data_IF_492189506685
#
_entry.id   IF_492189506685
#
_cell.length_a   1.000
_cell.length_b   1.000
_cell.length_c   1.000
_cell.angle_alpha   90.00
_cell.angle_beta   90.00
_cell.angle_gamma   90.00
#
_symmetry.space_group_name_H-M   'P 1'
#
loop_
_entity.id
_entity.type
_entity.pdbx_description
1 polymer ?
#
# COMPACT_ATOMS: atom_id res chain seq x y z
N UNK A 1 38.20 48.06 29.49
CA UNK A 1 37.02 49.06 28.87
C UNK A 1 36.82 49.51 27.34
N UNK A 2 35.95 48.28 26.90
CA UNK A 2 35.03 48.70 25.73
C UNK A 2 36.00 47.97 24.03
N UNK A 3 35.41 47.35 23.29
CA UNK A 3 34.50 47.09 22.75
C UNK A 3 34.40 46.19 21.30
N UNK A 4 34.35 45.05 21.11
CA UNK A 4 33.98 44.43 19.79
C UNK A 4 35.01 45.02 18.43
N UNK A 5 35.26 43.62 17.86
CA UNK A 5 35.57 43.99 16.15
C UNK A 5 34.41 43.53 15.62
N UNK A 6 34.16 44.41 14.72
CA UNK A 6 32.19 44.11 13.54
C UNK A 6 32.70 45.15 12.37
N UNK A 7 33.95 45.33 11.32
CA UNK A 7 34.27 45.76 10.51
C UNK A 7 35.40 45.09 9.74
N UNK A 8 34.94 43.87 9.48
CA UNK A 8 36.06 43.42 8.60
C UNK A 8 35.25 42.77 7.35
N UNK A 9 33.78 42.49 7.62
CA UNK A 9 32.99 41.41 6.53
C UNK A 9 32.41 42.29 5.66
N UNK A 10 32.12 43.73 5.71
CA UNK A 10 31.97 44.87 4.71
C UNK A 10 32.31 44.75 3.50
N UNK A 11 33.59 44.16 3.36
CA UNK A 11 34.45 44.50 1.98
C UNK A 11 34.83 43.83 0.91
N UNK A 12 34.53 42.41 1.42
CA UNK A 12 34.37 41.53 0.49
C UNK A 12 32.92 41.68 -0.16
N UNK A 13 32.04 42.35 -0.20
CA UNK A 13 30.85 42.02 -0.80
C UNK A 13 30.94 43.67 -1.84
N UNK A 14 31.48 44.32 -1.76
CA UNK A 14 31.56 45.38 -2.60
C UNK A 14 33.00 44.91 -4.40
N UNK A 15 33.45 43.79 -4.14
CA UNK A 15 34.65 43.83 -4.97
C UNK A 15 33.98 42.61 -6.42
N UNK A 16 33.26 42.27 -6.27
CA UNK A 16 32.25 41.20 -7.13
C UNK A 16 30.87 41.72 -8.21
N UNK A 17 31.24 43.13 -7.94
CA UNK A 17 30.04 43.71 -9.28
C UNK A 17 30.74 44.23 -10.20
N UNK A 18 32.30 44.15 -10.70
CA UNK A 18 32.60 44.88 -11.67
C UNK A 18 33.70 43.97 -12.35
N UNK A 19 33.61 42.58 -12.72
CA UNK A 19 34.09 42.11 -13.78
C UNK A 19 32.96 41.03 -14.59
N UNK A 20 31.89 41.91 -15.02
CA UNK A 20 31.00 40.76 -15.69
C UNK A 20 29.94 41.33 -16.37
N UNK A 21 30.66 42.36 -17.35
CA UNK A 21 29.81 43.03 -18.18
C UNK A 21 31.44 42.86 -19.58
N UNK A 22 31.17 41.62 -20.46
CA UNK A 22 31.88 41.19 -21.31
C UNK A 22 32.22 39.93 -22.11
N UNK A 23 30.69 39.48 -22.42
CA UNK A 23 30.66 38.65 -23.51
C UNK A 23 29.07 37.97 -23.48
N UNK A 24 28.19 38.44 -23.92
CA UNK A 24 27.11 37.66 -24.25
C UNK A 24 26.35 38.35 -25.17
N UNK A 25 26.60 38.94 -26.18
CA UNK A 25 25.89 39.90 -26.99
C UNK A 25 25.32 39.16 -28.45
N UNK A 26 23.94 38.50 -28.31
CA UNK A 26 23.81 37.38 -29.51
C UNK A 26 22.52 36.53 -29.30
N UNK A 27 22.06 36.33 -28.37
CA UNK A 27 20.74 35.67 -28.13
C UNK A 27 19.70 36.39 -27.97
N UNK A 28 18.90 36.28 -28.62
CA UNK A 28 17.40 36.70 -28.36
C UNK A 28 17.05 36.31 -26.92
N UNK A 29 16.59 37.50 -26.05
CA UNK A 29 15.81 37.54 -25.09
C UNK A 29 14.42 37.00 -25.39
N UNK A 30 14.07 35.54 -24.95
CA UNK A 30 13.26 35.13 -24.54
C UNK A 30 12.97 35.25 -23.35
N UNK A 31 12.01 36.40 -23.07
CA UNK A 31 10.79 36.73 -21.95
C UNK A 31 10.19 35.31 -21.76
N UNK A 32 10.25 34.14 -20.75
CA UNK A 32 9.74 33.13 -20.48
C UNK A 32 8.40 34.42 -19.72
N UNK A 33 7.18 33.71 -20.35
CA UNK A 33 6.26 34.42 -19.36
C UNK A 33 5.88 33.81 -18.41
N UNK A 34 5.74 34.74 -17.41
CA UNK A 34 5.62 34.20 -16.08
C UNK A 34 3.93 33.49 -16.24
N UNK A 35 4.45 32.26 -15.87
CA UNK A 35 3.32 31.16 -15.94
C UNK A 35 2.56 31.78 -14.91
N UNK A 36 1.10 31.22 -14.82
CA UNK A 36 -0.05 32.22 -13.84
C UNK A 36 0.12 31.36 -12.60
N UNK A 37 -0.26 32.52 -11.15
CA UNK A 37 -0.56 31.93 -9.72
C UNK A 37 -1.77 30.95 -10.20
N UNK A 38 -1.01 29.56 -9.43
CA UNK A 38 -1.86 28.04 -9.36
C UNK A 38 -2.83 28.91 -8.62
N UNK A 39 -4.44 28.43 -9.01
CA UNK A 39 -5.22 28.62 -8.47
C UNK A 39 -5.27 27.59 -7.02
N UNK A 40 -5.80 27.57 -6.21
CA UNK A 40 -5.98 27.07 -4.94
C UNK A 40 -6.63 26.15 -5.36
N UNK A 41 -6.09 24.69 -4.94
CA UNK A 41 -6.65 23.29 -5.08
C UNK A 41 -7.63 23.40 -3.66
N UNK A 42 -9.07 23.07 -4.51
CA UNK A 42 -10.11 22.71 -3.45
C UNK A 42 -9.76 21.88 -2.63
N UNK A 43 -10.08 21.64 -1.15
CA UNK A 43 -9.76 21.17 -0.35
C UNK A 43 -10.62 19.47 -0.13
N UNK A 44 -10.54 18.58 0.30
CA UNK A 44 -10.82 17.10 -0.17
C UNK A 44 -12.63 16.93 0.77
N UNK A 45 -13.54 16.32 -0.13
CA UNK A 45 -14.83 16.57 0.39
C UNK A 45 -15.79 15.20 0.33
N UNK A 46 -16.15 14.91 1.71
CA UNK A 46 -17.12 13.95 2.50
C UNK A 46 -17.94 14.07 1.10
N UNK A 47 -18.46 12.66 0.46
CA UNK A 47 -19.62 12.80 -0.19
C UNK A 47 -20.55 12.52 0.36
N UNK A 48 -21.72 13.53 0.03
CA UNK A 48 -23.11 13.37 1.20
C UNK A 48 -24.01 11.86 0.39
N UNK A 49 -23.57 11.26 -0.77
CA UNK A 49 -24.16 10.54 -1.39
C UNK A 49 -23.56 9.21 -2.29
N UNK A 50 -24.12 8.50 -2.71
CA UNK A 50 -23.22 7.52 -3.76
C UNK A 50 -23.52 8.14 -5.54
N UNK A 51 -24.28 8.90 -5.30
CA UNK A 51 -24.62 9.81 -6.52
C UNK A 51 -23.60 11.03 -6.81
N UNK A 52 -22.74 11.17 -5.75
CA UNK A 52 -21.62 12.16 -5.74
C UNK A 52 -20.06 11.38 -6.38
N UNK A 53 -20.33 10.03 -5.57
CA UNK A 53 -19.14 9.44 -6.13
C UNK A 53 -19.54 9.19 -7.41
N UNK A 54 -20.54 8.90 -7.91
CA UNK A 54 -20.80 8.52 -9.20
C UNK A 54 -20.27 9.51 -10.30
N UNK A 55 -20.58 10.62 -9.97
CA UNK A 55 -20.48 11.85 -10.86
C UNK A 55 -19.27 12.29 -10.76
N UNK A 56 -18.34 12.36 -9.32
CA UNK A 56 -16.86 12.36 -9.50
C UNK A 56 -16.43 11.34 -10.10
N UNK A 57 -16.15 10.14 -10.38
CA UNK A 57 -15.48 8.93 -11.54
C UNK A 57 -15.84 9.50 -12.25
N UNK A 58 -17.09 9.98 -13.03
CA UNK A 58 -17.55 9.99 -14.44
C UNK A 58 -16.57 11.31 -14.59
N UNK A 59 -16.46 12.67 -13.89
CA UNK A 59 -15.40 13.63 -14.14
C UNK A 59 -14.24 13.25 -14.29
N UNK A 60 -13.51 12.62 -13.19
CA UNK A 60 -12.36 12.05 -13.71
C UNK A 60 -11.88 11.37 -15.21
N UNK A 61 -13.15 10.15 -15.27
CA UNK A 61 -12.48 9.54 -16.73
C UNK A 61 -12.55 10.16 -17.61
N UNK A 62 -13.37 11.54 -17.37
CA UNK A 62 -13.77 12.53 -18.63
C UNK A 62 -12.60 13.62 -19.52
N UNK A 63 -11.58 13.76 -18.10
CA UNK A 63 -10.46 14.49 -17.96
C UNK A 63 -9.21 13.41 -18.36
N UNK A 64 -9.28 12.70 -18.12
CA UNK A 64 -8.09 11.40 -18.38
C UNK A 64 -8.22 11.03 -19.96
N UNK A 65 -9.06 11.14 -20.63
CA UNK A 65 -9.30 11.11 -21.92
C UNK A 65 -9.82 9.26 -21.80
N UNK A 66 -10.08 8.51 -20.80
CA UNK A 66 -10.48 7.34 -21.39
C UNK A 66 -11.87 7.57 -21.51
N UNK A 67 -12.05 7.02 -22.42
CA UNK A 67 -13.32 6.33 -23.24
C UNK A 67 -13.91 5.15 -22.29
N UNK A 68 -15.08 5.57 -21.86
CA UNK A 68 -16.55 4.92 -21.22
C UNK A 68 -16.79 3.83 -22.27
N UNK A 69 -16.21 2.71 -22.26
CA UNK A 69 -16.79 1.70 -23.09
C UNK A 69 -16.01 0.55 -23.22
N UNK A 70 -16.03 -0.18 -22.67
CA UNK A 70 -15.40 -1.70 -22.05
C UNK A 70 -14.39 -2.14 -23.23
N UNK A 71 -13.44 -2.89 -22.70
CA UNK A 71 -12.03 -3.63 -23.38
C UNK A 71 -10.48 -3.17 -22.54
N UNK A 72 -10.55 -4.43 -22.18
CA UNK A 72 -9.28 -4.39 -21.40
C UNK A 72 -8.10 -4.12 -22.31
N UNK A 73 -7.21 -3.60 -21.70
CA UNK A 73 -5.60 -3.45 -22.51
C UNK A 73 -5.17 -2.48 -21.14
N UNK A 74 -3.67 -3.54 -21.37
CA UNK A 74 -2.80 -3.40 -21.26
C UNK A 74 -2.35 -2.58 -19.76
N UNK A 75 -1.84 -3.42 -18.26
CA UNK A 75 -1.03 -2.80 -17.36
C UNK A 75 0.26 -3.55 -17.98
N UNK A 76 1.45 -2.07 -18.08
CA UNK A 76 2.46 -2.16 -18.43
C UNK A 76 3.62 -1.94 -17.32
N UNK A 77 4.57 -2.56 -16.51
CA UNK A 77 5.69 -3.12 -16.16
C UNK A 77 5.75 -1.73 -14.71
N UNK A 78 5.64 -3.10 -13.70
CA UNK A 78 6.21 -2.10 -12.04
C UNK A 78 7.66 -2.21 -12.76
N UNK A 79 8.40 -1.53 -12.25
CA UNK A 79 9.99 -2.01 -11.89
C UNK A 79 9.93 -2.12 -10.61
N UNK A 80 11.02 -3.24 -10.26
CA UNK A 80 11.80 -3.52 -9.20
C UNK A 80 11.93 -2.44 -8.37
N UNK A 81 12.16 -2.51 -7.02
CA UNK A 81 12.46 -1.88 -5.67
C UNK A 81 13.45 -2.48 -5.54
N UNK A 82 14.46 -1.82 -5.35
CA UNK A 82 15.91 -2.27 -4.23
C UNK A 82 15.83 -2.48 -2.98
N UNK A 83 16.17 -3.77 -2.40
CA UNK A 83 15.90 -3.34 -0.82
C UNK A 83 16.84 -2.65 0.21
N UNK A 84 16.01 -2.02 0.96
CA UNK A 84 16.66 -1.05 1.78
C UNK A 84 17.48 -1.87 2.87
N UNK A 85 18.58 -1.51 3.21
CA UNK A 85 19.34 -2.54 3.86
C UNK A 85 19.21 -1.33 5.51
N UNK A 86 19.10 -2.33 6.65
CA UNK A 86 18.90 -1.49 7.82
C UNK A 86 19.65 -1.25 8.83
N UNK A 87 19.64 -0.01 9.10
CA UNK A 87 20.79 0.78 10.11
C UNK A 87 20.16 0.17 11.11
N UNK A 88 21.22 -0.32 12.28
CA UNK A 88 20.94 -0.51 13.97
C UNK A 88 20.84 1.28 14.52
N UNK A 89 19.68 1.31 15.62
CA UNK A 89 19.25 2.50 16.23
C UNK A 89 19.02 1.74 17.57
N UNK A 90 20.19 2.38 18.20
CA UNK A 90 20.05 1.61 19.50
C UNK A 90 19.16 1.84 21.07
N UNK A 91 18.73 1.24 21.44
CA UNK A 91 17.79 1.54 22.20
C UNK A 91 18.28 1.89 24.49
N UNK A 92 17.00 2.47 24.86
CA UNK A 92 17.42 2.94 26.23
C UNK A 92 16.26 1.99 26.71
N UNK A 93 16.61 1.78 28.17
CA UNK A 93 16.41 0.82 29.10
C UNK A 93 14.81 0.54 29.41
N UNK A 94 13.96 -0.47 29.25
CA UNK A 94 12.73 -0.69 29.94
C UNK A 94 12.27 -1.61 29.07
N UNK A 95 12.60 -2.91 30.01
CA UNK A 95 11.97 -4.36 29.12
C UNK A 95 13.70 -4.65 28.24
N UNK A 96 14.27 -5.66 28.20
CA UNK A 96 15.43 -5.60 27.48
C UNK A 96 14.89 -6.80 26.74
N UNK A 97 14.25 -6.54 24.86
CA UNK A 97 14.01 -6.91 23.62
C UNK A 97 14.19 -5.79 22.88
N UNK A 98 14.18 -7.11 21.85
CA UNK A 98 14.71 -5.88 20.70
C UNK A 98 13.33 -5.58 20.47
N UNK A 99 13.00 -4.30 19.55
CA UNK A 99 11.92 -4.00 18.72
C UNK A 99 12.20 -3.63 16.93
N UNK A 100 11.58 -4.18 15.92
CA UNK A 100 11.84 -4.48 14.56
C UNK A 100 11.75 -2.76 14.72
N UNK A 101 12.21 -2.56 13.25
CA UNK A 101 12.07 -1.33 12.82
C UNK A 101 10.92 -0.59 12.49
N UNK A 102 11.26 0.44 13.29
CA UNK A 102 9.66 1.13 13.74
C UNK A 102 10.36 2.55 13.57
N UNK A 103 8.96 3.38 12.74
CA UNK A 103 9.36 4.89 11.91
C UNK A 103 9.22 6.07 12.91
N UNK A 104 8.44 5.59 14.12
CA UNK A 104 7.59 6.90 14.56
C UNK A 104 7.88 6.31 16.02
N UNK A 105 8.43 6.69 17.43
CA UNK A 105 8.16 5.89 18.71
C UNK A 105 6.00 6.14 18.70
N UNK A 106 5.72 4.83 19.64
CA UNK A 106 5.12 4.65 19.81
C UNK A 106 4.19 3.96 18.91
N UNK A 107 4.31 4.21 17.61
CA UNK A 107 3.96 3.29 16.56
C UNK A 107 4.62 1.94 16.22
N UNK A 108 4.29 0.91 16.17
CA UNK A 108 4.53 0.13 15.76
C UNK A 108 4.34 -0.25 14.46
N UNK A 109 5.13 -1.10 13.75
CA UNK A 109 4.49 -1.51 12.38
C UNK A 109 4.93 -2.99 12.10
N UNK A 110 4.27 -3.65 10.70
CA UNK A 110 4.12 -4.90 10.49
C UNK A 110 5.46 -5.74 10.07
N UNK A 111 5.66 -6.94 10.80
CA UNK A 111 6.56 -7.77 10.68
C UNK A 111 6.17 -9.05 10.06
N UNK A 112 6.80 -10.05 9.59
CA UNK A 112 6.63 -11.34 10.04
C UNK A 112 7.37 -12.21 10.85
N UNK A 113 8.06 -10.97 12.06
CA UNK A 113 8.90 -11.83 12.95
C UNK A 113 8.67 -11.24 14.44
N UNK A 114 7.94 -11.08 15.46
CA UNK A 114 7.55 -10.13 17.18
C UNK A 114 7.86 -11.09 17.85
N UNK A 115 8.17 -10.71 19.05
CA UNK A 115 9.03 -10.92 20.63
C UNK A 115 8.15 -10.38 21.42
N UNK A 116 7.73 -10.76 22.58
CA UNK A 116 7.46 -10.46 23.93
C UNK A 116 8.46 -10.80 24.57
N UNK A 117 9.82 -10.91 24.70
CA UNK A 117 10.54 -11.21 25.37
C UNK A 117 10.80 -12.54 25.92
N UNK A 118 9.71 -13.21 26.22
CA UNK A 118 9.62 -14.53 26.19
C UNK A 118 9.27 -15.27 25.13
N UNK A 119 8.34 -14.95 24.31
CA UNK A 119 7.80 -15.62 23.35
C UNK A 119 8.50 -15.39 21.90
N UNK A 120 8.64 -16.07 20.61
CA UNK A 120 9.09 -15.24 19.08
C UNK A 120 8.19 -15.82 18.37
N UNK A 121 7.08 -14.95 18.14
CA UNK A 121 6.15 -14.87 17.06
C UNK A 121 6.60 -15.09 15.57
N UNK A 122 6.29 -16.11 14.53
CA UNK A 122 7.00 -16.07 13.56
C UNK A 122 5.74 -16.28 12.17
N UNK A 123 5.67 -15.81 11.39
CA UNK A 123 5.32 -15.95 10.10
C UNK A 123 5.76 -16.80 9.54
N UNK A 124 5.04 -18.28 8.69
CA UNK A 124 6.14 -19.04 8.22
C UNK A 124 4.81 -19.87 7.26
N UNK A 125 4.78 -20.17 6.01
CA UNK A 125 4.44 -20.63 5.33
C UNK A 125 2.37 -20.68 5.23
N UNK A 126 2.22 -19.68 5.86
CA UNK A 126 0.98 -19.12 6.45
C UNK A 126 0.83 -19.54 7.58
N UNK A 127 1.33 -20.16 8.54
CA UNK A 127 1.28 -20.04 9.68
C UNK A 127 1.92 -19.30 10.73
N UNK A 128 0.96 -19.40 12.21
CA UNK A 128 1.45 -18.17 12.96
C UNK A 128 2.08 -19.23 14.03
N UNK A 129 3.16 -19.07 14.25
CA UNK A 129 4.13 -20.22 14.92
C UNK A 129 4.70 -19.68 16.12
N UNK A 130 4.54 -20.25 17.53
CA UNK A 130 4.78 -19.64 18.80
C UNK A 130 5.70 -20.21 19.12
N UNK A 131 7.22 -19.93 19.81
CA UNK A 131 8.34 -20.62 20.37
C UNK A 131 8.44 -19.72 21.32
N UNK A 132 8.92 -20.75 22.98
CA UNK A 132 9.67 -20.10 23.70
C UNK A 132 10.88 -19.84 23.94
N UNK A 133 11.64 -18.69 24.16
CA UNK A 133 13.06 -18.25 24.20
C UNK A 133 13.25 -18.51 25.53
N UNK A 134 14.04 -19.77 25.44
CA UNK A 134 14.74 -20.13 26.29
C UNK A 134 16.35 -19.67 26.70
N UNK A 135 16.76 -18.52 26.80
CA UNK A 135 18.36 -18.64 26.54
C UNK A 135 18.76 -18.81 25.14
N UNK A 136 19.69 -19.66 25.34
CA UNK A 136 20.25 -19.86 24.12
C UNK A 136 19.59 -21.26 22.98
N UNK A 137 18.50 -21.09 23.38
CA UNK A 137 17.60 -22.18 22.89
C UNK A 137 16.50 -21.56 22.74
N UNK A 138 15.23 -22.16 21.84
CA UNK A 138 13.68 -21.72 21.78
C UNK A 138 13.01 -23.25 21.91
N UNK A 139 11.79 -23.06 22.84
CA UNK A 139 11.28 -24.62 22.73
C UNK A 139 9.84 -24.12 21.76
N UNK A 140 9.46 -25.41 20.91
CA UNK A 140 8.09 -25.05 20.07
C UNK A 140 6.91 -24.58 21.19
N UNK A 141 5.95 -24.02 21.02
CA UNK A 141 4.90 -24.30 21.69
C UNK A 141 3.07 -24.07 20.63
N UNK A 142 3.34 -23.66 19.74
CA UNK A 142 2.39 -23.85 18.91
C UNK A 142 2.73 -23.53 17.74
N UNK A 143 1.75 -23.95 16.24
CA UNK A 143 2.03 -23.30 15.16
C UNK A 143 -0.06 -23.75 15.05
N UNK A 144 -0.60 -22.16 14.15
CA UNK A 144 -1.67 -22.08 14.06
C UNK A 144 -1.79 -22.00 12.13
N UNK A 145 -2.43 -22.66 11.84
CA UNK A 145 -2.49 -22.83 9.95
C UNK A 145 -3.19 -21.82 9.94
N UNK A 146 -3.29 -20.89 9.40
CA UNK A 146 -3.94 -19.62 8.61
C UNK A 146 -5.08 -19.47 7.88
N UNK A 147 -4.55 -20.71 6.84
CA UNK A 147 -5.28 -21.08 5.19
C UNK A 147 -4.50 -22.01 5.12
N UNK A 148 -6.05 -22.78 5.03
CA UNK A 148 -5.49 -24.34 4.34
C UNK A 148 -6.28 -24.21 2.44
N UNK A 149 -4.91 -24.17 1.40
CA UNK A 149 -5.97 -24.20 0.10
C UNK A 149 -6.36 -25.58 -0.33
N UNK A 150 -6.77 -26.68 0.28
CA UNK A 150 -7.30 -27.72 -0.14
C UNK A 150 -8.56 -27.86 -0.47
N UNK A 151 -9.43 -26.42 -0.40
CA UNK A 151 -10.66 -26.47 -0.99
C UNK A 151 -10.79 -27.05 -2.47
N UNK A 152 -10.96 -27.84 -2.64
CA UNK A 152 -11.08 -28.80 -4.10
C UNK A 152 -12.29 -28.20 -4.97
N UNK A 153 -12.56 -26.84 -4.89
CA UNK A 153 -13.14 -26.52 -6.75
C UNK A 153 -12.69 -26.44 -7.23
N UNK A 154 -12.72 -26.73 -8.58
CA UNK A 154 -12.06 -27.15 -9.64
C UNK A 154 -12.12 -25.50 -10.37
N UNK A 155 -13.49 -24.62 -10.06
CA UNK A 155 -13.61 -23.57 -10.88
C UNK A 155 -12.85 -22.32 -10.39
N UNK A 156 -12.47 -22.30 -9.32
CA UNK A 156 -11.66 -21.33 -8.12
C UNK A 156 -10.76 -21.69 -7.37
N UNK A 157 -9.57 -20.63 -8.00
CA UNK A 157 -8.66 -20.75 -7.19
C UNK A 157 -8.44 -19.37 -5.99
N UNK A 158 -8.30 -19.50 -4.66
CA UNK A 158 -8.05 -18.94 -3.97
C UNK A 158 -6.58 -19.06 -3.27
N UNK A 159 -6.35 -17.83 -2.88
CA UNK A 159 -5.06 -17.62 -2.34
C UNK A 159 -4.75 -16.60 -1.46
N UNK A 160 -4.21 -16.87 -0.04
CA UNK A 160 -3.82 -16.12 1.10
C UNK A 160 -2.20 -15.77 1.16
N UNK A 161 -1.95 -14.96 2.12
CA UNK A 161 -0.57 -14.76 2.34
C UNK A 161 -0.40 -13.57 3.43
N UNK A 162 0.14 -14.33 4.74
CA UNK A 162 -0.08 -13.60 5.49
C UNK A 162 1.72 -12.94 5.28
N UNK A 163 0.90 -11.51 5.76
CA UNK A 163 2.78 -10.63 5.62
C UNK A 163 3.18 -9.78 6.55
N UNK A 164 2.03 -9.96 7.35
CA UNK A 164 2.69 -8.98 8.94
C UNK A 164 1.72 -10.05 10.26
N UNK A 165 2.27 -9.31 10.92
CA UNK A 165 2.16 -9.74 13.01
C UNK A 165 2.40 -8.58 13.39
N UNK A 166 1.30 -8.52 14.60
CA UNK A 166 1.55 -7.90 15.68
C UNK A 166 1.08 -8.94 16.79
N UNK A 167 1.72 -8.33 18.16
CA UNK A 167 1.44 -8.90 19.18
C UNK A 167 1.11 -8.06 20.52
N UNK A 168 -0.42 -7.65 20.51
CA UNK A 168 -0.83 -6.38 21.64
C UNK A 168 -1.06 -7.58 22.72
N UNK A 169 -0.55 -7.52 23.88
CA UNK A 169 -0.70 -8.35 25.60
C UNK A 169 -0.75 -9.93 25.15
N UNK A 170 -2.02 -9.80 25.12
CA UNK A 170 -2.79 -11.48 25.01
C UNK A 170 -3.32 -11.48 23.34
N UNK A 171 -3.76 -10.86 22.69
CA UNK A 171 -3.69 -10.83 21.20
C UNK A 171 -2.59 -10.82 20.26
N UNK A 172 -3.06 -12.05 19.26
CA UNK A 172 -1.75 -11.77 18.25
C UNK A 172 -2.86 -11.70 16.90
N UNK A 173 -2.38 -10.73 16.37
CA UNK A 173 -3.11 -10.15 14.98
C UNK A 173 -2.69 -10.41 13.94
N UNK A 174 -3.06 -11.22 13.02
CA UNK A 174 -2.08 -11.57 11.58
C UNK A 174 -3.00 -10.92 10.37
N UNK A 175 -2.09 -10.47 9.71
CA UNK A 175 -2.49 -9.62 8.41
C UNK A 175 -2.17 -10.08 7.30
N UNK A 176 -3.40 -10.81 6.36
CA UNK A 176 -3.24 -11.63 4.96
C UNK A 176 -3.79 -10.30 3.91
N UNK A 177 -2.85 -10.87 3.03
CA UNK A 177 -3.97 -10.32 1.64
C UNK A 177 -4.44 -11.89 1.14
N UNK A 178 -5.56 -11.64 0.89
CA UNK A 178 -6.72 -12.42 0.02
C UNK A 178 -6.56 -12.41 -1.48
N UNK A 179 -6.53 -13.33 -2.25
CA UNK A 179 -6.85 -13.42 -3.83
C UNK A 179 -7.50 -14.40 -4.14
N UNK A 180 -8.33 -14.08 -5.11
CA UNK A 180 -9.14 -15.24 -5.88
C UNK A 180 -9.56 -14.63 -7.44
N UNK A 181 -9.12 -16.13 -8.22
CA UNK A 181 -9.50 -15.70 -9.68
C UNK A 181 -9.98 -17.24 -10.02
N UNK A 182 -11.14 -16.97 -11.39
CA UNK A 182 -11.78 -17.77 -11.95
C UNK A 182 -10.35 -18.51 -12.30
N UNK A 183 -10.50 -19.91 -12.22
CA UNK A 183 -9.52 -20.74 -13.10
C UNK A 183 -10.45 -21.14 -14.61
N UNK A 184 -9.84 -20.57 -15.36
CA UNK A 184 -9.98 -21.13 -17.33
C UNK A 184 -9.39 -22.55 -17.41
N UNK A 185 -10.36 -23.60 -16.93
CA UNK A 185 -9.08 -24.78 -18.03
C UNK A 185 -9.59 -24.43 -18.99
N UNK A 186 -8.28 -25.01 -20.16
CA UNK A 186 -8.24 -24.98 -21.58
C UNK A 186 -9.31 -26.11 -22.35
N UNK A 187 -10.07 -26.51 -21.67
CA UNK A 187 -10.90 -27.44 -22.24
C UNK A 187 -11.80 -26.81 -23.05
N UNK A 188 -11.95 -25.65 -22.65
CA UNK A 188 -12.91 -24.85 -23.07
C UNK A 188 -12.30 -24.59 -24.84
N UNK A 189 -11.18 -23.65 -24.64
CA UNK A 189 -10.68 -23.53 -25.78
C UNK A 189 -10.28 -24.55 -26.77
N UNK A 190 -10.09 -25.82 -26.40
CA UNK A 190 -10.15 -27.24 -27.20
C UNK A 190 -11.86 -27.26 -28.34
N UNK A 191 -12.60 -27.08 -27.15
CA UNK A 191 -13.79 -27.24 -27.87
C UNK A 191 -14.18 -26.53 -28.88
N UNK A 192 -13.61 -25.02 -28.96
CA UNK A 192 -13.77 -23.51 -29.96
C UNK A 192 -13.24 -23.84 -31.35
N UNK A 193 -11.96 -24.33 -30.93
CA UNK A 193 -10.92 -24.96 -32.37
C UNK A 193 -11.45 -26.32 -32.78
N UNK A 194 -11.69 -27.45 -32.28
CA UNK A 194 -13.01 -28.68 -32.83
C UNK A 194 -14.20 -28.35 -33.71
N UNK A 195 -14.59 -27.26 -33.65
CA UNK A 195 -15.64 -27.08 -34.32
C UNK A 195 -15.26 -25.99 -35.60
N UNK A 196 -14.65 -25.99 -35.77
CA UNK A 196 -13.79 -24.53 -36.72
C UNK A 196 -12.80 -25.42 -37.67
N UNK A 197 -11.65 -26.42 -37.61
CA UNK A 197 -11.12 -26.90 -38.70
C UNK A 197 -10.97 -28.25 -39.37
N UNK A 198 -11.28 -28.46 -40.48
CA UNK A 198 -11.53 -30.02 -40.83
C UNK A 198 -9.80 -30.62 -40.94
N UNK A 199 -9.10 -31.41 -39.73
CA UNK A 199 -8.26 -31.98 -39.95
C UNK A 199 -6.97 -31.78 -41.21
N UNK A 200 -5.74 -31.74 -40.56
CA UNK A 200 -4.54 -32.55 -40.65
C UNK A 200 -3.76 -32.91 -39.42
N UNK A 201 -3.39 -34.29 -39.52
CA UNK A 201 -2.87 -35.10 -38.62
C UNK A 201 -1.32 -34.80 -38.56
N UNK A 202 -0.91 -34.22 -37.93
CA UNK A 202 0.88 -34.22 -37.99
C UNK A 202 1.63 -35.48 -36.39
N UNK A 203 1.94 -36.19 -36.99
CA UNK A 203 3.05 -37.43 -36.32
C UNK A 203 3.74 -36.88 -35.10
N UNK A 204 4.19 -37.83 -33.90
CA UNK A 204 4.80 -37.77 -33.20
C UNK A 204 6.59 -37.87 -33.33
N UNK A 205 7.28 -36.97 -32.96
CA UNK A 205 8.37 -37.78 -33.00
C UNK A 205 9.36 -38.09 -31.97
N UNK A 206 9.74 -39.38 -32.49
CA UNK A 206 10.81 -40.51 -31.34
C UNK A 206 11.90 -39.84 -30.32
N UNK A 207 12.39 -40.08 -29.61
CA UNK A 207 13.07 -40.33 -28.76
C UNK A 207 14.03 -40.14 -29.13
N UNK A 208 15.51 -39.25 -28.39
CA UNK A 208 16.47 -39.80 -27.24
C UNK A 208 17.57 -38.22 -27.17
N UNK A 209 18.73 -38.73 -25.77
CA UNK A 209 18.78 -39.81 -24.87
C UNK A 209 19.46 -38.86 -23.77
N UNK A 210 19.36 -39.67 -22.69
CA UNK A 210 20.23 -39.49 -21.42
C UNK A 210 21.44 -39.18 -21.30
N UNK A 211 21.83 -38.56 -20.55
CA UNK A 211 22.90 -37.77 -20.14
C UNK A 211 23.57 -37.73 -18.56
N UNK A 212 24.30 -38.72 -17.61
CA UNK A 212 24.74 -39.03 -17.19
C UNK A 212 25.91 -38.10 -16.30
N UNK A 213 26.05 -37.25 -15.41
CA UNK A 213 27.10 -36.98 -14.65
C UNK A 213 27.09 -36.58 -13.18
N UNK A 214 27.89 -37.42 -12.53
CA UNK A 214 28.17 -37.47 -10.86
C UNK A 214 28.88 -36.06 -10.85
N UNK A 215 28.32 -35.61 -9.50
CA UNK A 215 29.45 -34.36 -8.85
C UNK A 215 28.46 -34.66 -7.11
N UNK A 216 29.24 -34.81 -6.54
CA UNK A 216 29.59 -34.99 -5.01
C UNK A 216 28.66 -34.28 -4.28
N UNK A 217 27.92 -34.79 -3.08
CA UNK A 217 27.24 -34.69 -1.82
C UNK A 217 27.84 -33.23 -1.36
N UNK A 218 27.17 -31.96 -1.23
CA UNK A 218 27.55 -31.16 -0.31
C UNK A 218 25.84 -31.53 0.83
N UNK A 219 26.08 -31.94 2.34
CA UNK A 219 25.52 -32.04 3.38
C UNK A 219 25.21 -31.12 3.49
N UNK A 220 23.59 -30.78 3.28
CA UNK A 220 22.68 -29.81 3.19
C UNK A 220 22.61 -30.14 4.99
N UNK A 221 22.73 -29.21 6.01
CA UNK A 221 22.61 -28.99 7.51
C UNK A 221 21.03 -29.27 7.27
N UNK A 222 20.09 -30.59 7.62
CA UNK A 222 19.24 -31.19 8.05
C UNK A 222 18.12 -30.13 8.93
N UNK A 223 17.93 -29.12 8.39
CA UNK A 223 16.70 -28.55 9.25
C UNK A 223 15.42 -29.35 9.97
N UNK A 224 15.58 -30.04 11.23
CA UNK A 224 14.53 -30.94 12.07
C UNK A 224 13.48 -30.87 11.53
N UNK A 225 12.70 -32.09 10.26
CA UNK A 225 11.61 -32.03 9.76
C UNK A 225 11.23 -32.96 10.72
N UNK A 226 10.20 -32.62 11.64
CA UNK A 226 9.52 -33.21 12.64
C UNK A 226 8.27 -33.53 12.41
N UNK A 227 7.66 -34.45 12.57
CA UNK A 227 6.16 -35.15 12.47
C UNK A 227 5.15 -34.33 12.08
N UNK A 228 4.64 -34.26 11.31
CA UNK A 228 2.98 -33.23 11.13
C UNK A 228 2.02 -34.27 12.33
N UNK A 229 2.25 -34.89 13.42
CA UNK A 229 1.24 -35.62 14.05
C UNK A 229 0.75 -35.18 15.07
N UNK A 230 1.21 -33.76 15.54
CA UNK A 230 0.49 -32.88 17.05
C UNK A 230 0.25 -31.74 16.24
N UNK A 231 -0.73 -31.81 15.55
CA UNK A 231 -2.04 -30.58 15.37
C UNK A 231 -2.97 -30.86 16.10
N UNK A 232 -2.81 -30.43 17.51
CA UNK A 232 -4.25 -30.07 18.06
C UNK A 232 -5.48 -29.16 17.23
N UNK A 233 -6.18 -29.96 17.66
CA UNK A 233 -7.35 -29.29 16.16
C UNK A 233 -7.62 -28.07 16.08
N UNK A 234 -7.30 -27.68 15.50
CA UNK A 234 -7.39 -25.62 15.27
C UNK A 234 -8.57 -25.39 14.46
N UNK A 235 -9.89 -24.68 15.53
CA UNK A 235 -10.70 -24.10 14.58
C UNK A 235 -10.36 -23.23 13.57
N UNK A 236 -10.52 -23.79 12.44
CA UNK A 236 -9.42 -22.72 11.31
C UNK A 236 -10.15 -21.45 11.45
N UNK A 237 -9.59 -20.26 11.09
CA UNK A 237 -9.97 -19.03 10.44
C UNK A 237 -10.53 -19.44 8.67
N UNK A 238 -10.33 -20.12 7.92
CA UNK A 238 -10.74 -20.65 6.71
C UNK A 238 -11.96 -20.91 7.06
N UNK A 239 -12.97 -21.50 7.75
CA UNK A 239 -14.35 -21.45 7.44
C UNK A 239 -15.01 -19.77 7.16
N UNK A 240 -14.40 -19.41 7.45
CA UNK A 240 -14.84 -17.82 6.69
C UNK A 240 -15.11 -17.38 5.46
N UNK A 241 -15.22 -18.23 4.48
CA UNK A 241 -14.78 -18.19 2.93
C UNK A 241 -16.00 -18.57 2.56
N UNK A 242 -16.42 -17.97 1.60
CA UNK A 242 -15.63 -16.99 0.38
C UNK A 242 -16.02 -15.48 0.48
N UNK A 243 -15.08 -14.61 0.40
CA UNK A 243 -15.10 -13.16 0.29
C UNK A 243 -15.09 -13.01 -1.02
N UNK A 244 -15.92 -11.99 -2.02
CA UNK A 244 -16.43 -11.86 -3.68
C UNK A 244 -15.15 -12.00 -4.19
N UNK A 245 -15.22 -13.06 -5.88
CA UNK A 245 -14.32 -13.19 -6.35
C UNK A 245 -13.66 -11.40 -7.34
N UNK A 246 -12.26 -11.95 -7.57
CA UNK A 246 -12.13 -11.34 -8.27
C UNK A 246 -11.11 -10.04 -7.81
N UNK A 247 -11.30 -10.25 -6.74
CA UNK A 247 -10.87 -8.71 -5.30
C UNK A 247 -9.76 -9.24 -4.92
N UNK A 248 -8.85 -8.36 -5.04
CA UNK A 248 -8.12 -8.56 -3.35
C UNK A 248 -8.26 -7.52 -2.06
N UNK A 249 -8.43 -8.87 -1.20
CA UNK A 249 -8.95 -8.00 0.35
C UNK A 249 -8.06 -8.63 1.31
N UNK A 250 -7.89 -7.27 2.34
CA UNK A 250 -6.65 -6.82 3.40
C UNK A 250 -7.81 -7.96 4.38
N UNK A 251 -7.25 -8.52 4.66
CA UNK A 251 -7.82 -9.52 6.47
C UNK A 251 -6.86 -9.13 7.48
N UNK A 252 -7.66 -9.30 8.53
CA UNK A 252 -6.93 -8.94 9.62
C UNK A 252 -7.51 -10.35 10.54
N UNK A 253 -6.57 -11.29 10.99
CA UNK A 253 -7.64 -12.28 12.11
C UNK A 253 -6.38 -12.33 13.41
N UNK A 254 -7.86 -12.35 14.39
CA UNK A 254 -6.92 -12.13 15.80
C UNK A 254 -7.40 -13.86 16.41
N UNK A 255 -6.69 -13.77 17.06
CA UNK A 255 -6.14 -15.00 18.09
C UNK A 255 -5.79 -14.34 19.70
N UNK A 256 -6.92 -14.96 20.60
CA UNK A 256 -6.38 -14.99 21.50
C UNK A 256 -5.11 -16.08 22.07
N UNK A 257 -3.86 -15.46 22.74
CA UNK A 257 -2.44 -16.25 23.23
C UNK A 257 -2.52 -15.96 24.33
N UNK A 258 -3.00 -15.56 24.89
CA UNK A 258 -3.13 -16.60 26.85
C UNK A 258 -2.68 -17.42 27.03
N UNK A 259 -2.95 -18.30 26.28
CA UNK A 259 -2.25 -19.75 25.69
C UNK A 259 -1.37 -19.72 25.08
N UNK A 260 -0.35 -19.80 25.37
CA UNK A 260 0.66 -19.87 24.44
C UNK A 260 1.25 -21.31 23.42
N UNK A 261 0.71 -22.19 23.87
CA UNK A 261 0.26 -23.67 23.17
C UNK A 261 -0.54 -24.08 22.65
N UNK A 262 -1.84 -23.36 23.10
CA UNK A 262 -3.10 -23.51 22.53
C UNK A 262 -3.60 -21.82 22.14
N UNK A 263 -3.33 -21.20 21.09
CA UNK A 263 -4.14 -20.53 20.55
C UNK A 263 -5.29 -20.21 20.22
N UNK A 264 -6.11 -19.18 20.36
CA UNK A 264 -7.65 -19.42 20.08
C UNK A 264 -8.33 -18.08 19.02
N UNK A 265 -8.93 -18.66 17.90
CA UNK A 265 -9.61 -17.78 17.10
C UNK A 265 -10.75 -16.97 17.67
N UNK A 266 -10.21 -15.71 17.75
CA UNK A 266 -11.20 -14.85 18.19
C UNK A 266 -12.14 -14.12 17.43
N UNK A 267 -11.63 -13.63 15.92
CA UNK A 267 -12.53 -12.65 14.77
C UNK A 267 -12.08 -13.18 13.29
N UNK A 268 -12.15 -12.61 12.50
CA UNK A 268 -11.61 -12.50 10.82
C UNK A 268 -12.20 -11.01 10.76
N UNK A 269 -11.41 -9.84 11.15
CA UNK A 269 -11.63 -8.51 9.86
C UNK A 269 -11.12 -8.43 8.66
N UNK A 270 -11.70 -7.47 7.60
CA UNK A 270 -11.37 -7.64 6.35
C UNK A 270 -11.63 -6.32 5.73
N UNK A 271 -10.84 -5.76 4.76
CA UNK A 271 -11.45 -4.53 3.89
C UNK A 271 -11.16 -4.82 2.06
N UNK A 272 -12.15 -4.63 1.57
CA UNK A 272 -11.75 -4.31 0.06
C UNK A 272 -10.29 -3.40 -0.15
N UNK A 273 -9.79 -3.98 -1.47
CA UNK A 273 -7.89 -3.62 -1.04
C UNK A 273 -6.79 -4.79 -1.42
N UNK A 274 -5.44 -4.51 -1.76
CA UNK A 274 -4.61 -5.00 -1.77
C UNK A 274 -3.58 -4.03 -0.25
N UNK A 275 -3.10 -4.82 0.67
CA UNK A 275 -2.25 -4.17 1.67
C UNK A 275 -1.14 -3.56 0.84
N UNK A 276 -1.57 -1.72 1.94
CA UNK A 276 -0.61 -0.89 1.46
C UNK A 276 0.44 -0.47 2.64
N UNK A 277 -0.18 -0.32 3.74
CA UNK A 277 0.72 0.09 5.42
C UNK A 277 -0.22 -0.47 6.21
N UNK A 278 0.18 -1.04 7.71
CA UNK A 278 -0.62 -1.03 8.46
C UNK A 278 0.30 -0.37 9.71
N UNK A 279 -0.70 0.35 10.66
CA UNK A 279 0.22 1.02 12.13
C UNK A 279 -0.47 0.86 12.99
N UNK A 280 -0.26 0.14 14.05
CA UNK A 280 -0.22 -0.54 15.57
C UNK A 280 -0.08 0.70 16.72
N UNK A 281 -1.31 1.59 17.46
CA UNK A 281 -0.82 2.31 18.18
C UNK A 281 -2.35 2.35 18.93
N UNK A 282 -1.52 1.91 20.63
CA UNK A 282 -2.28 1.80 21.65
C UNK A 282 -3.61 1.01 21.46
N UNK A 283 -3.45 -0.40 20.96
CA UNK A 283 -4.21 -1.49 21.10
C UNK A 283 -5.10 -1.11 19.70
N UNK A 284 -5.14 -0.20 18.88
CA UNK A 284 -5.62 0.20 17.66
C UNK A 284 -4.62 -0.42 16.54
N UNK A 285 -5.25 -0.96 15.25
CA UNK A 285 -4.67 -1.68 14.38
C UNK A 285 -5.42 -0.66 12.83
N UNK A 286 -4.62 0.33 12.87
CA UNK A 286 -4.70 0.95 11.45
C UNK A 286 -4.21 -0.06 10.20
N UNK A 287 -5.14 -0.08 9.48
CA UNK A 287 -5.11 -0.89 8.31
C UNK A 287 -5.62 -0.23 6.95
N UNK A 288 -4.04 0.12 5.91
CA UNK A 288 -4.73 0.95 4.58
C UNK A 288 -4.44 0.04 3.42
N UNK A 289 -5.14 -0.26 2.59
CA UNK A 289 -5.52 -0.75 1.33
C UNK A 289 -5.71 0.02 -0.06
N UNK A 290 -5.31 -0.26 -0.91
CA UNK A 290 -6.14 0.27 -2.40
C UNK A 290 -6.78 -0.48 -3.09
N UNK A 291 -7.75 0.04 -3.45
CA UNK A 291 -9.05 -0.80 -3.76
C UNK A 291 -9.25 -0.15 -5.64
N UNK A 292 -9.13 -1.41 -5.87
CA UNK A 292 -8.99 -0.84 -7.89
C UNK A 292 -10.70 -1.27 -8.39
N UNK A 293 -11.33 -0.02 -8.77
CA UNK A 293 -12.77 -0.58 -9.53
C UNK A 293 -12.11 -1.01 -11.25
N UNK A 294 -12.67 -1.95 -11.15
CA UNK A 294 -12.78 -2.78 -12.80
C UNK A 294 -13.83 -2.62 -13.38
N UNK A 295 -15.13 -2.95 -12.50
CA UNK A 295 -16.40 -3.50 -13.51
C UNK A 295 -17.19 -2.36 -13.06
N UNK A 296 -17.05 -1.10 -13.25
CA UNK A 296 -18.02 -0.01 -12.63
C UNK A 296 -19.17 0.14 -13.26
N UNK A 297 -19.97 -0.37 -12.53
CA UNK A 297 -22.15 0.21 -13.23
C UNK A 297 -22.47 0.93 -12.32
N UNK A 298 -23.35 1.98 -12.36
CA UNK A 298 -23.53 3.22 -11.72
C UNK A 298 -25.09 2.80 -11.09
N UNK A 299 -25.55 1.89 -11.02
CA UNK A 299 -26.68 1.01 -10.81
C UNK A 299 -26.64 0.15 -9.76
N UNK A 300 -25.32 -0.12 -9.80
CA UNK A 300 -24.73 -1.29 -8.22
C UNK A 300 -23.47 -1.04 -7.68
N UNK A 301 -23.72 -0.52 -7.05
CA UNK A 301 -22.83 0.29 -5.55
C UNK A 301 -21.33 -0.75 -5.08
N UNK A 302 -22.10 -1.69 -5.10
CA UNK A 302 -20.66 -3.06 -5.05
C UNK A 302 -19.65 -3.36 -5.85
N UNK A 303 -19.62 -2.35 -6.82
CA UNK A 303 -18.91 -2.66 -8.11
C UNK A 303 -18.00 -1.60 -8.13
N UNK A 304 -18.14 -0.65 -7.23
CA UNK A 304 -17.41 0.89 -7.01
C UNK A 304 -17.45 1.58 -5.76
N UNK A 305 -18.04 0.61 -4.44
CA UNK A 305 -17.69 1.24 -3.50
C UNK A 305 -17.17 0.36 -2.73
N UNK A 306 -16.17 0.85 -1.81
CA UNK A 306 -15.17 -0.55 -1.07
C UNK A 306 -16.24 -0.84 0.14
N UNK A 307 -15.74 -2.36 0.23
CA UNK A 307 -16.47 -3.19 1.54
C UNK A 307 -15.38 -3.44 2.87
N UNK A 308 -16.36 -3.26 3.44
CA UNK A 308 -15.45 -3.98 5.13
C UNK A 308 -16.16 -5.56 5.50
N UNK A 309 -15.51 -6.14 6.15
CA UNK A 309 -15.93 -7.35 6.68
C UNK A 309 -15.69 -7.88 8.06
N UNK A 310 -16.68 -8.53 8.46
CA UNK A 310 -16.35 -9.02 9.97
C UNK A 310 -17.10 -10.28 9.80
N UNK A 311 -15.87 -11.84 10.01
CA UNK A 311 -16.84 -12.88 9.81
C UNK A 311 -17.53 -13.39 8.97
N UNK A 312 -17.01 -12.33 7.65
CA UNK A 312 -17.61 -13.03 5.98
C UNK A 312 -18.91 -11.95 6.13
N UNK A 313 -19.09 -11.67 7.01
CA UNK A 313 -20.21 -10.53 6.81
C UNK A 313 -20.08 -9.44 6.19
N UNK A 314 -20.18 -9.20 4.88
CA UNK A 314 -20.30 -7.62 4.14
C UNK A 314 -20.90 -6.73 4.27
N UNK A 315 -20.28 -5.40 4.50
CA UNK A 315 -20.96 -4.25 4.61
C UNK A 315 -20.17 -2.85 3.62
N UNK A 316 -21.08 -2.12 2.87
CA UNK A 316 -20.56 -1.20 2.02
C UNK A 316 -19.86 0.08 2.89
N UNK A 317 -19.12 0.54 2.41
CA UNK A 317 -18.58 1.99 3.38
C UNK A 317 -19.70 2.76 2.78
N UNK A 318 -20.09 3.50 3.95
CA UNK A 318 -21.37 4.83 3.53
C UNK A 318 -20.81 5.76 3.07
N UNK A 319 -21.75 6.32 2.07
CA UNK A 319 -21.18 7.65 1.10
C UNK A 319 -20.02 8.48 2.58
N UNK A 320 -20.83 9.21 3.40
CA UNK A 320 -20.65 10.12 4.31
C UNK A 320 -19.33 9.53 4.87
N UNK A 321 -18.43 8.44 4.71
CA UNK A 321 -17.35 8.20 5.63
C UNK A 321 -15.93 8.13 3.80
N UNK A 322 -16.58 9.07 2.91
CA UNK A 322 -15.59 8.17 1.76
C UNK A 322 -15.49 10.11 1.27
N UNK A 323 -14.33 10.35 1.23
CA UNK A 323 -13.53 11.87 0.91
C UNK A 323 -13.10 11.65 -0.79
N UNK A 324 -13.56 12.41 -1.51
CA UNK A 324 -13.08 12.88 -2.87
C UNK A 324 -12.72 13.89 -2.81
N UNK A 325 -11.34 13.38 -3.17
CA UNK A 325 -10.30 14.23 -4.09
C UNK A 325 -10.53 15.35 -4.98
N UNK A 326 -10.15 16.84 -4.74
CA UNK A 326 -10.77 17.76 -5.86
C UNK A 326 -10.50 17.02 -7.47
N UNK A 327 -8.76 16.52 -7.18
CA UNK A 327 -8.45 15.67 -8.70
C UNK A 327 -7.96 14.26 -8.36
N UNK A 328 -9.00 13.73 -8.93
CA UNK A 328 -8.59 11.97 -8.99
C UNK A 328 -7.93 11.47 -10.02
N UNK A 329 -6.82 11.19 -9.63
CA UNK A 329 -5.88 10.85 -10.60
C UNK A 329 -6.15 9.20 -11.30
N UNK A 330 -6.66 8.33 -10.69
CA UNK A 330 -6.99 7.22 -10.90
C UNK A 330 -8.45 6.75 -9.83
N UNK A 331 -9.10 6.01 -11.16
CA UNK A 331 -10.26 5.23 -10.23
C UNK A 331 -9.81 3.80 -9.32
N UNK A 332 -9.71 4.33 -8.35
CA UNK A 332 -9.30 3.45 -6.75
C UNK A 332 -9.77 4.41 -6.03
N UNK A 333 -9.74 3.91 -4.74
CA UNK A 333 -9.68 4.43 -3.35
C UNK A 333 -8.38 3.77 -2.75
N UNK A 334 -8.12 4.56 -1.57
CA UNK A 334 -7.32 4.80 -0.67
C UNK A 334 -8.18 4.23 0.72
N UNK A 335 -8.31 2.66 1.44
CA UNK A 335 -9.34 2.17 2.24
C UNK A 335 -8.37 1.99 3.49
N UNK A 336 -8.90 3.03 4.67
CA UNK A 336 -8.38 3.06 5.35
C UNK A 336 -9.68 3.20 6.66
N UNK A 337 -8.89 1.28 7.74
CA UNK A 337 -9.78 0.99 8.88
C UNK A 337 -8.86 1.74 9.53
N UNK A 338 -9.69 1.32 11.20
CA UNK A 338 -9.34 1.59 12.35
C UNK A 338 -9.89 0.36 13.32
N UNK A 339 -9.39 -0.70 13.42
CA UNK A 339 -9.61 -2.21 13.97
C UNK A 339 -8.69 -1.85 15.68
N UNK A 340 -10.26 -2.32 16.29
CA UNK A 340 -10.11 -2.28 17.81
C UNK A 340 -9.20 -3.78 18.05
N UNK A 341 -8.22 -3.86 18.76
CA UNK A 341 -7.79 -5.69 18.76
C UNK A 341 -7.99 -6.17 19.96
N UNK A 342 -8.65 -5.44 20.72
CA UNK A 342 -9.09 -5.79 22.22
C UNK A 342 -10.80 -6.55 21.96
N UNK A 343 -11.41 -5.76 21.61
CA UNK A 343 -12.64 -5.83 21.03
C UNK A 343 -13.32 -6.52 19.74
N UNK A 344 -11.79 -6.91 18.90
CA UNK A 344 -12.14 -7.06 17.28
C UNK A 344 -13.49 -6.94 16.63
N UNK A 345 -13.45 -5.58 16.68
CA UNK A 345 -14.19 -4.45 15.94
C UNK A 345 -13.45 -3.57 14.99
N UNK A 346 -14.51 -3.44 14.00
CA UNK A 346 -14.01 -2.02 13.40
C UNK A 346 -14.58 -0.71 13.91
N UNK A 347 -13.80 -0.27 14.45
CA UNK A 347 -14.10 1.02 15.38
C UNK A 347 -14.29 2.43 14.50
N UNK A 348 -13.32 2.63 13.13
CA UNK A 348 -13.88 3.42 12.31
C UNK A 348 -13.27 3.39 10.75
N UNK A 349 -13.92 3.80 9.80
CA UNK A 349 -13.51 3.56 8.43
C UNK A 349 -13.31 5.14 7.64
N UNK A 350 -12.62 5.09 6.89
CA UNK A 350 -12.54 6.43 6.08
C UNK A 350 -11.80 5.73 4.89
N UNK A 351 -12.56 6.17 3.68
CA UNK A 351 -12.41 6.09 2.36
C UNK A 351 -11.45 7.08 1.38
N UNK A 352 -10.74 7.30 0.38
CA UNK A 352 -10.38 8.44 -0.07
C UNK A 352 -10.50 8.26 -1.58
N UNK A 353 -11.45 8.50 -2.46
CA UNK A 353 -11.50 8.25 -3.78
C UNK A 353 -10.35 9.20 -4.55
N UNK A 354 -9.33 8.22 -5.47
CA UNK A 354 -8.60 8.96 -5.67
C UNK A 354 -7.03 8.25 -5.58
N UNK A 355 -7.18 7.68 -4.61
CA UNK A 355 -5.84 7.08 -3.96
C UNK A 355 -4.58 7.66 -2.94
N UNK A 356 -3.56 6.96 -3.30
CA UNK A 356 -2.64 6.96 -2.35
C UNK A 356 -1.70 6.01 -2.49
N UNK A 357 -0.41 5.93 -2.26
CA UNK A 357 0.84 5.14 -2.39
C UNK A 357 1.80 5.16 -1.11
N UNK A 358 1.65 5.96 -0.68
CA UNK A 358 3.06 6.59 0.56
C UNK A 358 2.02 6.91 2.06
N UNK A 359 2.14 5.64 3.16
CA UNK A 359 1.57 6.33 4.36
C UNK A 359 2.67 6.33 5.58
N UNK A 360 2.21 7.74 6.05
CA UNK A 360 3.06 7.83 7.61
C UNK A 360 2.18 8.19 8.65
N UNK A 361 2.60 7.92 9.99
CA UNK A 361 1.38 8.16 11.52
C UNK A 361 2.09 8.37 11.91
N UNK A 362 2.19 9.03 12.93
CA UNK A 362 2.49 9.45 14.37
C UNK A 362 1.28 9.18 15.35
N UNK A 363 1.43 9.66 16.60
CA UNK A 363 0.44 9.98 17.86
C UNK A 363 -1.23 10.40 17.56
N UNK A 364 -0.97 11.30 16.67
CA UNK A 364 -1.85 12.35 16.70
C UNK A 364 -2.26 11.87 15.25
N UNK A 365 -1.99 11.63 14.08
CA UNK A 365 -2.55 11.79 12.85
C UNK A 365 -2.22 10.95 12.21
N UNK A 366 -2.65 10.32 10.74
CA UNK A 366 -2.13 9.30 10.04
C UNK A 366 -2.27 10.38 8.94
N UNK A 367 -1.54 10.27 7.99
CA UNK A 367 -1.15 10.72 6.74
C UNK A 367 -0.97 9.72 5.66
N UNK A 368 -2.05 10.36 4.11
CA UNK A 368 -1.85 9.40 3.09
C UNK A 368 -1.16 10.39 2.13
N UNK A 369 -0.47 9.91 0.90
CA UNK A 369 -0.05 10.80 0.01
C UNK A 369 0.17 10.26 -1.26
N UNK A 370 -0.29 10.40 -1.94
CA UNK A 370 -0.40 10.00 -3.28
C UNK A 370 0.25 11.03 -4.54
N UNK A 371 1.14 10.55 -5.44
CA UNK A 371 1.87 11.67 -6.36
C UNK A 371 1.21 11.54 -8.12
N UNK A 372 0.81 12.77 -8.62
CA UNK A 372 0.27 12.43 -9.89
C UNK A 372 1.04 13.39 -11.08
N UNK A 373 0.75 13.32 -12.00
CA UNK A 373 1.24 14.26 -13.01
C UNK A 373 0.15 15.58 -13.49
N UNK A 374 1.22 16.57 -13.48
CA UNK A 374 0.01 17.78 -13.71
C UNK A 374 0.86 18.38 -15.21
N UNK A 375 0.13 18.15 -16.12
CA UNK A 375 0.08 19.11 -17.26
C UNK A 375 0.03 20.65 -17.38
N UNK A 376 0.80 21.43 -17.48
CA UNK A 376 0.67 22.60 -17.78
C UNK A 376 0.91 23.41 -19.30
N UNK A 377 -0.22 23.90 -19.68
CA UNK A 377 -0.48 24.31 -21.13
C UNK A 377 -0.31 26.08 -21.31
N UNK A 378 0.77 26.21 -22.19
CA UNK A 378 1.10 27.64 -22.66
C UNK A 378 -0.44 28.51 -23.25
N UNK A 379 -0.24 29.59 -22.88
CA UNK A 379 -1.51 30.28 -23.85
C UNK A 379 -0.35 29.90 -25.39
N UNK A 380 -1.95 29.71 -26.16
CA UNK A 380 -1.13 29.49 -27.60
C UNK A 380 -0.72 30.83 -28.29
N UNK A 381 0.39 30.83 -28.87
CA UNK A 381 1.13 31.51 -29.35
C UNK A 381 1.48 31.28 -30.99
N UNK A 382 2.01 32.28 -31.97
CA UNK A 382 2.18 32.42 -33.27
C UNK A 382 3.67 31.98 -33.65
N UNK A 383 3.99 30.73 -33.66
CA UNK A 383 5.49 30.71 -34.19
C UNK A 383 5.30 30.33 -36.13
N UNK A 384 6.03 31.59 -36.40
CA UNK A 384 5.63 31.19 -38.19
C UNK A 384 4.54 31.13 -38.63
N UNK A 385 4.00 30.36 -39.50
CA UNK A 385 2.56 30.27 -40.07
C UNK A 385 1.59 29.23 -38.97
N UNK A 386 2.40 28.82 -37.83
CA UNK A 386 1.86 27.50 -37.22
C UNK A 386 1.23 28.34 -35.65
N UNK A 387 0.20 27.81 -34.73
CA UNK A 387 -0.38 28.30 -33.68
C UNK A 387 0.05 27.34 -32.78
N UNK A 388 1.35 27.70 -32.48
CA UNK A 388 1.88 26.51 -31.13
C UNK A 388 1.35 26.69 -29.63
N UNK A 389 1.37 25.05 -28.82
CA UNK A 389 1.02 25.42 -27.74
C UNK A 389 1.78 24.57 -26.73
N UNK A 390 2.72 25.19 -25.87
CA UNK A 390 4.22 24.20 -25.55
C UNK A 390 3.18 23.47 -24.09
N UNK A 391 3.40 22.77 -23.70
CA UNK A 391 3.02 21.58 -23.07
C UNK A 391 4.43 21.31 -22.00
N UNK A 392 4.43 21.28 -20.75
CA UNK A 392 5.24 21.16 -19.50
C UNK A 392 4.66 20.37 -18.69
N UNK A 393 5.31 19.05 -18.00
CA UNK A 393 4.72 18.18 -17.37
C UNK A 393 5.83 18.36 -16.13
N UNK A 394 4.95 18.39 -14.50
CA UNK A 394 5.31 18.40 -13.21
C UNK A 394 4.50 17.18 -12.70
N UNK A 395 5.43 16.87 -11.52
CA UNK A 395 4.46 16.32 -10.64
C UNK A 395 4.39 17.20 -9.26
N UNK A 396 2.94 16.69 -8.74
CA UNK A 396 2.67 17.09 -7.41
C UNK A 396 2.17 16.02 -6.64
N UNK A 397 2.66 16.07 -5.12
CA UNK A 397 1.86 15.42 -4.18
C UNK A 397 0.74 15.53 -3.47
N UNK A 398 -0.23 15.10 -3.66
CA UNK A 398 -1.42 15.79 -3.03
C UNK A 398 -1.51 14.45 -1.75
N UNK A 399 -1.87 15.12 -0.18
CA UNK A 399 -1.44 14.68 1.49
C UNK A 399 -3.42 14.87 1.61
N UNK A 400 -3.35 13.62 2.38
CA UNK A 400 -4.56 13.69 3.58
C UNK A 400 -4.39 13.39 4.80
N UNK A 401 -4.34 14.26 5.69
CA UNK A 401 -4.40 13.73 7.36
C UNK A 401 -5.96 13.62 7.69
N UNK A 402 -5.60 12.15 8.29
CA UNK A 402 -6.73 12.12 9.37
C UNK A 402 -5.84 12.34 10.25
N UNK A 403 -7.12 12.71 11.86
CA UNK A 403 -7.12 13.34 12.90
C UNK A 403 -7.16 11.78 14.02
N UNK A 404 -6.10 11.34 14.48
CA UNK A 404 -6.66 10.11 15.40
C UNK A 404 -6.91 10.18 16.93
N UNK A 405 -7.25 11.68 17.48
CA UNK A 405 -8.13 12.06 18.23
C UNK A 405 -9.14 10.98 18.91
N UNK A 406 -9.19 10.63 20.21
CA UNK A 406 -10.43 9.73 20.62
C UNK A 406 -10.86 8.42 19.88
N UNK A 407 -9.30 8.11 19.27
CA UNK A 407 -9.86 6.42 18.68
C UNK A 407 -10.56 6.42 17.36
N UNK A 408 -10.59 7.76 17.05
CA UNK A 408 -11.25 8.34 16.18
C UNK A 408 -10.53 8.18 14.29
N UNK A 409 -10.52 7.76 13.22
CA UNK A 409 -9.93 8.16 11.57
C UNK A 409 -11.09 9.48 11.22
N UNK A 410 -10.63 10.60 11.41
CA UNK A 410 -11.30 11.58 10.73
C UNK A 410 -10.60 12.49 9.73
N UNK A 411 -10.84 12.81 8.41
CA UNK A 411 -10.68 13.63 7.27
C UNK A 411 -10.74 15.09 7.58
N UNK A 412 -9.32 15.60 8.42
CA UNK A 412 -8.98 16.77 8.78
C UNK A 412 -8.26 17.92 7.61
N UNK A 413 -7.98 17.86 7.16
CA UNK A 413 -7.22 18.23 5.83
C UNK A 413 -6.60 17.37 4.79
N UNK A 414 -6.83 18.21 3.68
CA UNK A 414 -5.64 18.17 2.63
C UNK A 414 -5.16 18.86 1.99
N UNK A 415 -4.09 18.76 1.01
CA UNK A 415 -3.10 19.85 0.92
C UNK A 415 -2.35 19.12 -0.48
N UNK A 416 -1.63 20.06 -1.13
CA UNK A 416 -0.48 19.43 -2.11
C UNK A 416 0.74 20.48 -2.21
N UNK A 417 1.96 19.42 -2.65
CA UNK A 417 3.05 19.85 -2.50
C UNK A 417 4.05 19.36 -3.75
N UNK A 418 4.55 20.56 -4.29
CA UNK A 418 5.19 20.32 -5.95
C UNK A 418 6.18 18.74 -5.13
N UNK A 419 6.95 18.09 -6.14
CA UNK A 419 7.28 16.90 -6.79
C UNK A 419 6.82 15.67 -5.95
N UNK A 420 7.60 14.69 -6.46
CA UNK A 420 7.09 13.13 -5.86
C UNK A 420 7.64 12.79 -4.44
N UNK A 421 7.22 12.15 -3.77
CA UNK A 421 7.96 11.40 -2.39
C UNK A 421 8.56 10.35 -3.03
N UNK A 422 9.53 10.18 -2.32
CA UNK A 422 10.83 8.80 -2.34
C UNK A 422 10.14 7.32 -1.81
N UNK A 423 9.72 7.82 -0.39
CA UNK A 423 9.14 6.84 0.14
C UNK A 423 8.81 7.27 1.74
N UNK A 424 8.35 6.27 2.50
CA UNK A 424 7.71 6.46 3.98
C UNK A 424 8.29 7.72 4.60
N UNK A 425 9.64 7.06 4.41
CA UNK A 425 10.74 8.49 5.27
C UNK A 425 10.93 9.59 4.30
N UNK A 426 9.84 10.41 3.84
CA UNK A 426 10.39 11.48 2.85
C UNK A 426 9.35 11.93 3.89
N UNK A 427 8.42 11.71 4.39
CA UNK A 427 7.42 12.17 5.61
C UNK A 427 8.29 12.72 7.14
N UNK A 428 8.01 13.25 7.83
CA UNK A 428 8.40 12.80 9.25
C UNK A 428 7.01 14.39 10.23
N UNK A 429 7.03 14.24 11.72
CA UNK A 429 6.17 15.60 12.32
C UNK A 429 6.72 15.86 13.15
N UNK A 430 6.76 17.89 13.25
CA UNK A 430 7.58 17.80 14.35
C UNK A 430 6.81 18.82 14.69
N UNK A 431 6.78 19.73 15.86
CA UNK A 431 5.90 20.54 16.89
C UNK A 431 4.48 20.73 16.40
N UNK A 432 3.65 20.20 15.84
CA UNK A 432 2.52 20.03 15.05
C UNK A 432 2.55 20.13 13.40
N UNK A 433 3.49 20.25 13.16
CA UNK A 433 3.96 20.26 11.35
C UNK A 433 4.70 18.84 10.73
N UNK A 434 3.45 19.15 9.80
CA UNK A 434 4.03 17.82 8.53
C UNK A 434 5.33 18.31 7.61
N UNK A 435 6.55 17.73 7.89
CA UNK A 435 7.64 17.84 7.25
C UNK A 435 7.73 17.11 5.57
N UNK A 436 7.92 17.90 5.00
CA UNK A 436 8.10 16.75 3.36
C UNK A 436 9.13 16.79 2.82
N UNK A 437 10.08 16.29 2.05
CA UNK A 437 11.00 15.85 1.64
C UNK A 437 10.21 15.80 -0.44
N UNK A 438 10.48 16.22 -1.25
CA UNK A 438 10.38 15.89 -2.31
C UNK A 438 11.58 16.44 -3.60
N UNK A 439 11.11 15.09 -4.54
CA UNK A 439 11.87 15.10 -5.69
C UNK A 439 10.98 15.33 -7.15
N UNK A 440 11.58 16.93 -7.45
CA UNK A 440 10.96 17.15 -8.70
C UNK A 440 11.89 17.08 -10.30
N UNK A 441 10.57 16.38 -10.84
CA UNK A 441 11.49 16.17 -12.31
C UNK A 441 10.43 17.56 -12.85
N UNK A 442 11.00 17.83 -13.75
CA UNK A 442 10.50 18.69 -15.10
C UNK A 442 10.82 18.36 -16.68
N UNK A 443 9.58 17.81 -17.09
CA UNK A 443 10.05 17.99 -18.78
C UNK A 443 9.68 19.25 -19.33
N UNK A 444 10.98 20.45 -19.89
CA UNK A 444 10.54 21.71 -20.82
C UNK A 444 10.21 21.08 -22.19
#
# INVERSE_FOLDING_TARGET
>A
MRLKPFIAVVICLAFLVLTGATLASGLPDTEVPEIGQQDKEDEIKLAASYDDIVKAIKAANSRSGMFVGGGAAAADEAMPMPAAEAEQGATRAGDDYSRTNVQVEGVDEGDIVKTDGRYIYVLRDNELVILEALGGNTAWRSAVKLYDPTREDAATRYSEYATELYIDGDVAAVVSTFYSYPVYYRDDVIAREKDAEGGVAVSEPETAPSATASSKAAVAPVAPRMDSSETAAVKVAAEILPYPLGKNITKVTLYDISNRSNPVFITALAQDGGLLATRLLDGTLYVVSNYYMYDFKEDAPETFVPSVYKDGEKRLVDAGEIGILPIIPSSQYTVVCAYDLEDGNLAATRSILGGGSTVYMNADALYVAGTRYVEEQSAPYRYSVYTVTDYASKNVTDIVRFDLAEGGLEIAASGTVDGSLYGQFALDAYEGMLRVATTQYTSR
#
